data_IF_435714589631
#
_entry.id   IF_435714589631
#
_cell.length_a   1.000
_cell.length_b   1.000
_cell.length_c   1.000
_cell.angle_alpha   90.00
_cell.angle_beta   90.00
_cell.angle_gamma   90.00
#
_symmetry.space_group_name_H-M   'P 1'
#
loop_
_entity.id
_entity.type
_entity.pdbx_description
1 polymer ?
#
# COMPACT_ATOMS: atom_id res chain seq x y z
N UNK A 1 -1.19 7.42 15.73
CA UNK A 1 -0.69 7.96 15.82
C UNK A 1 -0.15 8.25 15.26
N UNK A 2 -0.41 7.89 14.94
CA UNK A 2 0.29 8.44 14.27
C UNK A 2 0.26 8.65 14.18
N UNK A 3 0.48 8.58 14.35
CA UNK A 3 0.85 9.50 13.59
C UNK A 3 1.62 9.03 13.60
N UNK A 4 1.70 8.36 13.78
CA UNK A 4 2.06 8.87 13.23
C UNK A 4 3.13 8.47 13.31
N UNK A 5 2.86 8.31 13.03
CA UNK A 5 3.63 7.72 13.43
C UNK A 5 4.24 8.26 14.02
N UNK A 6 3.87 7.53 14.28
CA UNK A 6 4.74 7.90 13.87
C UNK A 6 4.31 8.01 14.67
N UNK A 7 4.40 7.96 14.85
CA UNK A 7 4.86 8.16 15.32
C UNK A 7 5.26 8.42 15.69
N UNK A 8 4.95 8.18 15.64
CA UNK A 8 4.70 7.97 15.92
C UNK A 8 4.36 8.22 16.51
N UNK A 9 4.68 8.26 17.03
CA UNK A 9 4.56 8.20 17.15
C UNK A 9 4.61 8.39 18.07
N UNK A 10 4.17 8.28 18.41
CA UNK A 10 4.13 8.48 19.23
C UNK A 10 4.41 9.06 19.43
N UNK A 11 4.21 8.74 19.98
CA UNK A 11 3.69 9.33 20.40
C UNK A 11 3.21 8.85 21.07
N UNK A 12 3.55 8.51 22.08
CA UNK A 12 3.20 8.57 22.95
C UNK A 12 2.96 7.89 23.48
N UNK A 13 2.83 8.41 23.61
CA UNK A 13 2.73 7.62 24.43
C UNK A 13 2.35 6.67 25.47
N UNK A 14 2.51 6.64 25.84
CA UNK A 14 2.09 6.19 26.11
C UNK A 14 1.92 5.45 27.12
N UNK A 15 1.49 5.12 27.26
CA UNK A 15 1.60 4.67 26.86
C UNK A 15 1.30 3.60 27.29
N UNK A 16 0.89 3.41 28.17
CA UNK A 16 0.61 2.77 28.56
C UNK A 16 0.52 1.99 28.22
N UNK A 17 0.18 1.63 28.16
CA UNK A 17 0.20 1.26 28.24
C UNK A 17 0.00 0.20 28.61
N UNK A 18 -0.21 -0.29 28.71
CA UNK A 18 0.12 -0.51 28.16
C UNK A 18 0.02 -1.67 27.91
N UNK A 19 -0.24 -1.52 28.00
CA UNK A 19 0.02 -2.36 27.60
C UNK A 19 -0.05 -3.09 27.13
N UNK A 20 -0.49 -3.21 27.21
CA UNK A 20 -0.20 -3.58 26.80
C UNK A 20 -0.14 -4.46 26.41
N UNK A 21 0.15 -4.23 26.71
CA UNK A 21 0.25 -5.41 25.90
C UNK A 21 0.40 -5.49 24.93
N UNK A 22 0.37 -4.56 24.14
CA UNK A 22 0.53 -4.37 22.84
C UNK A 22 1.83 -4.18 23.18
N UNK A 23 3.12 -5.22 22.40
CA UNK A 23 4.51 -5.11 22.01
C UNK A 23 4.49 -4.03 21.30
N UNK A 24 5.35 -2.91 21.55
CA UNK A 24 5.68 -2.50 20.27
C UNK A 24 6.69 -2.73 19.48
N UNK A 25 6.16 -2.38 17.88
CA UNK A 25 7.02 -3.59 16.85
C UNK A 25 8.16 -2.60 16.21
N UNK A 26 9.43 -2.83 16.93
CA UNK A 26 10.54 -1.51 16.42
C UNK A 26 11.12 -2.46 15.73
N UNK A 27 10.85 -3.01 14.57
CA UNK A 27 11.60 -3.46 13.53
C UNK A 27 11.81 -2.64 12.57
N UNK A 28 12.71 -2.21 11.48
CA UNK A 28 12.36 -1.03 10.73
C UNK A 28 11.10 -1.80 9.54
N UNK A 29 10.47 -1.01 8.85
CA UNK A 29 9.53 -0.79 7.87
C UNK A 29 9.74 -1.62 6.86
N UNK A 30 10.84 -2.23 6.53
CA UNK A 30 11.39 -2.72 5.24
C UNK A 30 11.36 -4.59 5.77
N UNK A 31 11.46 -4.82 7.04
CA UNK A 31 10.82 -6.07 7.66
C UNK A 31 9.27 -6.30 7.88
N UNK A 32 8.98 -5.36 8.34
CA UNK A 32 7.58 -5.59 9.45
C UNK A 32 6.40 -5.31 7.82
N UNK A 33 7.06 -4.95 6.60
CA UNK A 33 6.50 -5.36 5.60
C UNK A 33 6.41 -6.42 4.68
N UNK A 34 7.31 -7.50 5.11
CA UNK A 34 7.41 -9.06 4.37
C UNK A 34 6.30 -9.69 5.09
N UNK A 35 5.38 -10.60 4.67
CA UNK A 35 4.67 -11.32 4.33
C UNK A 35 3.74 -10.99 3.16
N UNK A 36 2.02 -11.74 3.26
CA UNK A 36 1.09 -11.50 2.13
C UNK A 36 -0.04 -10.75 2.96
N UNK A 37 -0.64 -9.76 2.04
CA UNK A 37 -1.31 -8.66 2.17
C UNK A 37 -2.71 -8.95 1.08
N UNK A 38 -3.84 -8.61 2.25
CA UNK A 38 -4.65 -8.93 1.35
C UNK A 38 -5.67 -7.53 1.45
N UNK A 39 -6.20 -7.52 -0.13
CA UNK A 39 -6.96 -5.78 0.21
C UNK A 39 -8.27 -6.45 0.65
N UNK A 40 -8.62 -5.48 1.73
CA UNK A 40 -9.85 -5.55 2.52
C UNK A 40 -10.45 -3.94 1.99
N UNK A 41 -9.93 -3.28 1.36
CA UNK A 41 -10.62 -2.25 1.19
C UNK A 41 -10.19 -0.81 0.12
N UNK A 42 -10.27 -0.24 -0.73
CA UNK A 42 -10.31 0.72 -1.73
C UNK A 42 -11.06 1.72 -1.59
N UNK A 43 -10.03 2.92 -2.19
CA UNK A 43 -10.90 4.02 -2.76
C UNK A 43 -9.86 4.80 -3.15
N UNK A 44 -10.72 6.09 -4.10
CA UNK A 44 -9.63 6.54 -5.33
C UNK A 44 -10.26 7.12 -6.59
N UNK A 45 -9.67 8.04 -7.25
CA UNK A 45 -10.39 8.39 -8.79
C UNK A 45 -8.77 8.55 -9.40
N UNK A 46 -9.62 8.49 -10.60
CA UNK A 46 -8.83 8.86 -11.53
C UNK A 46 -9.03 10.14 -12.71
N UNK A 47 -8.97 11.14 -12.69
CA UNK A 47 -9.14 12.50 -13.54
C UNK A 47 -8.22 12.95 -14.53
N UNK A 48 -8.82 13.28 -15.44
CA UNK A 48 -8.52 13.91 -17.08
C UNK A 48 -9.19 15.42 -17.06
N UNK A 49 -8.44 16.06 -16.94
CA UNK A 49 -8.97 17.53 -17.53
C UNK A 49 -8.87 17.66 -19.44
N UNK A 50 -8.26 16.29 -19.87
CA UNK A 50 -9.10 16.17 -21.76
C UNK A 50 -9.88 15.58 -21.57
N UNK A 51 -10.31 15.01 -20.86
CA UNK A 51 -11.59 13.74 -21.16
C UNK A 51 -12.10 13.37 -19.92
N UNK A 52 -12.81 14.53 -19.20
CA UNK A 52 -13.44 14.42 -18.06
C UNK A 52 -14.69 13.69 -17.86
N UNK A 53 -15.62 13.53 -19.46
CA UNK A 53 -16.26 12.42 -19.12
C UNK A 53 -15.56 10.92 -18.77
N UNK A 54 -14.68 10.92 -18.69
CA UNK A 54 -14.10 9.73 -18.58
C UNK A 54 -13.58 9.09 -16.72
N UNK A 55 -13.85 10.75 -15.79
CA UNK A 55 -13.26 10.74 -14.63
C UNK A 55 -14.00 9.21 -13.56
N UNK A 56 -13.22 8.56 -12.89
CA UNK A 56 -14.38 7.78 -12.30
C UNK A 56 -13.60 7.72 -11.17
N UNK A 57 -14.21 7.19 -10.06
CA UNK A 57 -14.18 7.20 -8.32
C UNK A 57 -14.56 5.93 -8.02
N UNK A 58 -14.21 5.35 -6.69
CA UNK A 58 -14.58 4.39 -6.22
C UNK A 58 -14.19 4.60 -4.62
N UNK A 59 -14.93 3.62 -3.73
CA UNK A 59 -14.92 3.77 -2.36
C UNK A 59 -16.02 2.44 -1.82
N UNK A 60 -14.77 1.16 -1.87
CA UNK A 60 -15.50 -0.10 -1.54
C UNK A 60 -14.78 -0.85 -1.46
N UNK A 61 -15.13 -1.75 -0.44
CA UNK A 61 -14.58 -3.37 -0.28
C UNK A 61 -14.33 -3.72 -1.94
N UNK A 62 -13.22 -4.45 -1.80
CA UNK A 62 -13.32 -5.36 -3.29
C UNK A 62 -14.18 -6.03 -3.52
N UNK A 63 -14.70 -6.23 -4.59
CA UNK A 63 -15.50 -6.99 -5.11
C UNK A 63 -15.34 -8.52 -5.87
N UNK A 64 -15.19 -8.70 -7.14
CA UNK A 64 -14.69 -9.61 -7.98
C UNK A 64 -13.06 -9.31 -8.73
N UNK A 65 -13.28 -7.96 -8.69
CA UNK A 65 -11.93 -7.43 -9.60
C UNK A 65 -11.55 -6.04 -8.20
N UNK A 66 -10.19 -5.90 -8.30
CA UNK A 66 -9.33 -4.70 -8.12
C UNK A 66 -9.96 -3.62 -8.68
N UNK A 67 -9.62 -2.33 -8.20
CA UNK A 67 -10.00 -1.31 -9.22
C UNK A 67 -8.24 -0.44 -9.55
N UNK A 68 -7.34 -0.77 -8.62
CA UNK A 68 -6.27 -0.34 -8.86
C UNK A 68 -4.63 -1.38 -8.98
N UNK A 69 -4.63 -1.76 -7.50
CA UNK A 69 -3.98 -2.90 -6.91
C UNK A 69 -4.27 -3.88 -6.54
N UNK A 70 -3.90 -5.36 -6.43
CA UNK A 70 -4.52 -6.22 -5.75
C UNK A 70 -4.11 -6.63 -5.14
N UNK A 71 -3.77 -7.91 -4.14
CA UNK A 71 -2.73 -8.26 -3.17
C UNK A 71 -1.60 -8.41 -3.42
N UNK A 72 -0.96 -8.48 -2.35
CA UNK A 72 0.76 -8.75 -2.64
C UNK A 72 1.24 -9.27 -1.59
N UNK A 73 2.65 -9.86 -1.67
CA UNK A 73 3.69 -10.72 -1.32
C UNK A 73 5.04 -10.17 -1.50
N UNK A 74 5.78 -9.42 -0.28
CA UNK A 74 6.55 -8.36 -0.13
C UNK A 74 7.57 -10.12 0.24
N UNK A 75 8.36 -10.12 -0.28
CA UNK A 75 9.88 -11.18 0.16
C UNK A 75 11.14 -10.19 0.90
N UNK A 76 11.96 -10.91 1.40
CA UNK A 76 12.88 -10.27 2.33
C UNK A 76 14.15 -10.59 0.95
N UNK A 77 13.82 -11.16 -0.16
CA UNK A 77 15.02 -10.44 -0.95
C UNK A 77 14.95 -9.64 -1.97
N UNK A 78 13.98 -9.20 -1.83
CA UNK A 78 13.89 -8.07 -2.58
C UNK A 78 12.50 -8.28 -3.35
N UNK A 79 11.92 -9.19 -3.69
CA UNK A 79 10.99 -9.40 -4.82
C UNK A 79 9.24 -9.35 -4.29
N UNK A 80 8.48 -9.06 -5.36
CA UNK A 80 6.88 -8.99 -4.98
C UNK A 80 6.44 -9.71 -5.78
N UNK A 81 5.03 -9.95 -5.34
CA UNK A 81 4.37 -10.64 -6.26
C UNK A 81 2.65 -9.88 -6.20
N UNK A 82 2.42 -9.55 -7.19
CA UNK A 82 0.71 -9.19 -7.56
C UNK A 82 -0.18 -10.21 -7.37
N UNK A 83 -1.44 -10.37 -6.94
CA UNK A 83 -2.00 -11.29 -7.16
C UNK A 83 -3.79 -10.52 -7.34
N UNK A 84 -3.92 -11.37 -8.51
CA UNK A 84 -5.74 -11.23 -8.66
C UNK A 84 -6.49 -11.35 -6.98
N UNK A 85 -7.72 -11.48 -6.83
CA UNK A 85 -8.53 -11.41 -5.38
C UNK A 85 -8.87 -13.03 -5.83
N UNK A 86 -8.70 -13.53 -6.83
CA UNK A 86 -9.01 -15.40 -6.92
C UNK A 86 -7.77 -15.98 -6.57
N UNK A 87 -6.64 -14.99 -6.14
CA UNK A 87 -5.66 -16.20 -5.41
C UNK A 87 -4.31 -16.46 -6.66
N UNK A 88 -4.71 -16.06 -7.69
CA UNK A 88 -3.69 -16.25 -9.12
C UNK A 88 -3.00 -15.04 -9.28
N UNK A 89 -1.69 -15.56 -9.51
CA UNK A 89 -0.88 -14.53 -9.98
C UNK A 89 -0.41 -13.97 -11.34
N UNK A 90 -0.50 -12.85 -11.27
CA UNK A 90 0.13 -12.16 -12.63
C UNK A 90 1.18 -12.51 -13.02
N UNK A 91 0.74 -12.36 -14.97
CA UNK A 91 2.05 -13.14 -15.76
C UNK A 91 3.20 -12.93 -15.20
N UNK A 92 3.38 -11.76 -14.79
CA UNK A 92 4.85 -10.70 -14.46
C UNK A 92 4.65 -10.68 -12.93
N UNK A 93 4.54 -11.58 -12.10
CA UNK A 93 4.17 -11.71 -10.98
C UNK A 93 5.53 -11.58 -9.95
N UNK A 94 6.74 -12.17 -10.55
CA UNK A 94 7.69 -11.69 -9.75
C UNK A 94 8.28 -10.60 -10.03
N UNK A 95 8.52 -9.57 -9.44
CA UNK A 95 9.07 -8.06 -9.43
C UNK A 95 9.86 -7.42 -8.53
N UNK A 96 10.44 -6.64 -8.24
CA UNK A 96 11.52 -6.12 -7.48
C UNK A 96 10.57 -5.24 -6.73
N UNK A 97 11.00 -5.49 -5.10
CA UNK A 97 10.83 -3.89 -4.56
C UNK A 97 11.58 -2.96 -3.74
N UNK A 98 11.46 -1.99 -3.30
CA UNK A 98 12.42 -1.27 -2.23
C UNK A 98 11.83 -0.58 -1.50
N UNK A 99 12.23 -0.44 -0.37
CA UNK A 99 11.09 1.06 0.04
C UNK A 99 12.44 1.55 1.11
N UNK A 100 12.33 3.16 0.97
CA UNK A 100 12.97 4.27 1.43
C UNK A 100 12.35 5.19 2.69
N UNK A 101 12.98 5.33 3.52
CA UNK A 101 11.26 6.07 4.63
C UNK A 101 10.42 4.76 4.65
N UNK A 102 9.47 5.70 4.40
CA UNK A 102 7.85 5.12 4.05
C UNK A 102 7.44 5.15 2.39
N UNK A 103 8.34 4.92 1.89
CA UNK A 103 8.05 5.09 0.17
C UNK A 103 8.47 3.73 -0.39
N UNK A 104 7.68 2.47 -0.83
CA UNK A 104 7.75 1.77 -1.25
C UNK A 104 7.94 1.74 -2.84
N UNK A 105 8.67 1.40 -3.79
CA UNK A 105 9.06 1.73 -5.00
C UNK A 105 8.79 -0.17 -5.50
N UNK A 106 8.04 0.06 -6.06
CA UNK A 106 7.38 -1.27 -6.79
C UNK A 106 8.12 -1.00 -8.36
N UNK A 107 9.23 -1.92 -8.72
CA UNK A 107 9.89 -2.20 -9.73
C UNK A 107 9.42 -3.04 -11.10
N UNK A 108 8.85 -2.93 -12.02
CA UNK A 108 8.10 -3.71 -13.15
C UNK A 108 9.18 -3.97 -13.69
N UNK A 109 10.04 -2.52 -14.61
CA UNK A 109 11.06 -2.75 -15.33
C UNK A 109 11.35 -1.33 -15.02
N UNK A 110 12.51 -1.41 -15.77
CA UNK A 110 13.57 -0.24 -16.21
C UNK A 110 12.92 0.88 -16.41
N UNK A 111 11.71 1.03 -17.12
CA UNK A 111 10.42 2.16 -17.17
C UNK A 111 9.15 2.26 -16.61
N UNK A 112 8.89 0.94 -16.34
CA UNK A 112 7.57 1.29 -15.17
C UNK A 112 7.72 0.73 -13.58
N UNK A 113 7.58 1.87 -12.64
CA UNK A 113 8.25 2.06 -11.43
C UNK A 113 6.73 2.49 -10.96
N UNK A 114 6.69 2.18 -9.61
CA UNK A 114 4.98 2.82 -8.85
C UNK A 114 5.43 2.99 -7.19
N UNK A 115 5.37 4.46 -6.91
CA UNK A 115 5.70 4.97 -6.18
C UNK A 115 4.46 4.59 -4.78
N UNK A 116 4.88 4.03 -3.72
CA UNK A 116 3.55 4.08 -2.86
C UNK A 116 4.12 4.53 -1.31
N UNK A 117 3.13 5.35 -0.67
CA UNK A 117 3.54 6.02 0.29
C UNK A 117 2.62 4.69 1.37
N UNK A 118 3.49 4.13 2.12
CA UNK A 118 2.95 3.44 3.46
C UNK A 118 2.54 4.41 4.80
N UNK A 119 0.94 4.70 4.76
CA UNK A 119 0.08 5.54 5.51
C UNK A 119 -0.17 4.80 7.24
N UNK A 120 0.06 3.52 6.80
CA UNK A 120 -0.55 2.82 8.35
C UNK A 120 0.50 1.54 8.17
N UNK A 121 1.15 1.18 9.01
CA UNK A 121 1.24 -0.61 9.73
C UNK A 121 1.61 -0.78 10.86
N UNK A 122 0.71 -2.03 10.54
CA UNK A 122 0.96 -2.95 11.85
C UNK A 122 0.67 -4.62 12.08
N UNK A 123 0.68 -5.21 12.94
CA UNK A 123 1.15 -6.38 12.63
C UNK A 123 -0.01 -7.10 11.31
N UNK A 124 -1.23 -7.02 11.85
CA UNK A 124 -1.98 -7.05 10.65
C UNK A 124 -2.81 -6.19 10.03
N UNK A 125 -2.20 -4.98 9.87
CA UNK A 125 -2.83 -4.14 9.03
C UNK A 125 -2.35 -3.43 8.17
N UNK A 126 -2.48 -2.76 6.79
CA UNK A 126 -0.83 -2.02 6.01
C UNK A 126 -2.11 -0.89 5.29
N UNK A 127 -1.93 0.18 4.99
CA UNK A 127 -2.72 0.76 4.18
C UNK A 127 -1.75 1.81 3.70
N UNK A 128 -2.35 1.77 1.64
CA UNK A 128 -1.12 2.18 1.55
C UNK A 128 -1.66 3.28 0.36
N UNK A 129 -0.95 4.30 -0.01
CA UNK A 129 -1.50 5.02 -0.73
C UNK A 129 -0.63 5.41 -2.36
N UNK A 130 -1.14 5.69 -3.26
CA UNK A 130 -0.24 5.94 -4.66
C UNK A 130 -1.15 7.42 -4.72
N UNK A 131 -0.34 8.26 -5.60
CA UNK A 131 -1.03 9.57 -5.98
C UNK A 131 -0.21 9.58 -7.12
N UNK A 132 -0.26 9.88 -8.41
CA UNK A 132 0.31 9.96 -9.90
C UNK A 132 -0.16 11.04 -10.42
N UNK A 133 0.71 12.05 -10.98
CA UNK A 133 -0.04 13.02 -11.31
C UNK A 133 0.77 13.74 -12.77
N UNK A 134 0.08 13.89 -13.83
CA UNK A 134 0.91 13.62 -15.16
C UNK A 134 0.74 15.30 -16.00
N UNK A 135 1.61 15.61 -16.12
CA UNK A 135 1.50 16.92 -16.95
C UNK A 135 0.77 17.58 -17.45
N UNK A 136 -0.33 17.07 -17.81
CA UNK A 136 -1.25 18.02 -18.59
C UNK A 136 -2.37 18.09 -17.08
N UNK A 137 -2.15 17.92 -16.04
CA UNK A 137 -2.75 18.28 -14.36
C UNK A 137 -4.11 16.90 -14.31
N UNK A 138 -3.83 15.24 -14.96
CA UNK A 138 -4.57 14.48 -14.83
C UNK A 138 -3.84 13.91 -13.48
N UNK A 139 -4.80 13.34 -12.72
CA UNK A 139 -4.51 12.97 -11.75
C UNK A 139 -5.02 11.35 -11.40
N UNK A 140 -4.42 10.02 -10.98
CA UNK A 140 -4.56 9.05 -10.17
C UNK A 140 -4.29 9.10 -8.74
N UNK A 141 -5.36 8.42 -7.74
CA UNK A 141 -4.87 8.29 -6.64
C UNK A 141 -5.82 7.16 -6.25
N UNK A 142 -5.16 6.79 -5.32
CA UNK A 142 -5.65 5.38 -4.80
C UNK A 142 -5.38 4.92 -3.27
N UNK A 143 -6.29 4.75 -2.59
CA UNK A 143 -5.45 4.43 -1.04
C UNK A 143 -6.16 2.87 -0.59
N UNK A 144 -5.62 2.00 -0.50
CA UNK A 144 -5.78 0.74 -0.48
C UNK A 144 -5.68 0.13 1.14
N UNK A 145 -6.14 -0.69 1.46
CA UNK A 145 -5.99 -0.97 3.13
C UNK A 145 -6.48 -2.73 2.87
N UNK A 146 -5.56 -3.40 3.80
CA UNK A 146 -4.92 -4.94 3.91
C UNK A 146 -4.52 -5.02 4.96
N UNK A 147 -5.15 -6.72 4.90
CA UNK A 147 -4.75 -7.37 6.06
C UNK A 147 -3.76 -8.10 5.93
N UNK A 148 -3.15 -8.85 7.47
CA UNK A 148 -2.42 -9.88 6.29
C UNK A 148 -2.91 -11.00 6.24
N UNK A 149 -2.06 -11.43 5.28
CA UNK A 149 -3.02 -12.74 4.57
C UNK A 149 -2.67 -14.15 5.33
#
# INVERSE_FOLDING_TARGET
SSRGLVDVYKEGVNFTACSDDEEEDNRPLSEKIIGHWVLTYEEGYIKDPDYPEDDEAWSHAPKDEYEYFGNFTFREDGTYSEYELDGTSNPQSIEKWTIKDNIITLIEDEHEQYELKVLEITSDKLVLEFDYKNENGGETYAKMTYKRG
#
